data_IF_311961544837
#
_entry.id   IF_311961544837
#
_cell.length_a   1.000
_cell.length_b   1.000
_cell.length_c   1.000
_cell.angle_alpha   90.00
_cell.angle_beta   90.00
_cell.angle_gamma   90.00
#
_symmetry.space_group_name_H-M   'P 1'
#
loop_
_entity.id
_entity.type
_entity.pdbx_description
1 polymer ?
#
# COMPACT_ATOMS: atom_id res chain seq x y z
N UNK A 1 -19.68 -8.11 -15.26
CA UNK A 1 -18.91 -8.91 -13.88
C UNK A 1 -18.09 -8.68 -13.75
N UNK A 2 -17.07 -8.25 -14.34
CA UNK A 2 -15.23 -7.90 -14.47
C UNK A 2 -15.24 -6.93 -12.96
N UNK A 3 -16.31 -6.07 -12.79
CA UNK A 3 -15.80 -5.39 -11.87
C UNK A 3 -16.30 -6.09 -10.14
N UNK A 4 -17.53 -6.66 -10.38
CA UNK A 4 -17.92 -7.50 -9.20
C UNK A 4 -16.96 -8.01 -8.63
N UNK A 5 -15.62 -8.73 -8.93
CA UNK A 5 -14.92 -9.77 -8.39
C UNK A 5 -13.54 -8.26 -7.41
N UNK A 6 -13.39 -7.45 -8.11
CA UNK A 6 -12.49 -6.03 -7.30
C UNK A 6 -13.06 -6.11 -5.75
N UNK A 7 -14.95 -5.31 -6.09
CA UNK A 7 -15.74 -4.95 -5.20
C UNK A 7 -15.93 -5.92 -3.82
N UNK A 8 -15.67 -7.25 -4.35
CA UNK A 8 -15.57 -8.74 -3.35
C UNK A 8 -14.49 -8.40 -2.44
N UNK A 9 -13.19 -8.18 -3.25
CA UNK A 9 -12.18 -8.12 -2.85
C UNK A 9 -12.02 -6.93 -1.76
N UNK A 10 -12.57 -5.84 -2.29
CA UNK A 10 -12.41 -5.10 -1.45
C UNK A 10 -12.80 -4.89 -0.40
N UNK A 11 -14.41 -5.45 -0.15
CA UNK A 11 -15.35 -5.75 0.80
C UNK A 11 -14.22 -6.63 2.10
N UNK A 12 -13.68 -7.91 1.50
CA UNK A 12 -13.28 -8.75 2.20
C UNK A 12 -11.46 -7.78 2.58
N UNK A 13 -10.46 -7.34 1.91
CA UNK A 13 -9.74 -6.19 2.32
C UNK A 13 -9.98 -5.66 3.37
N UNK A 14 -11.53 -4.84 3.56
CA UNK A 14 -11.53 -3.55 4.37
C UNK A 14 -12.18 -4.19 5.55
N UNK A 15 -12.91 -5.32 5.69
CA UNK A 15 -12.94 -6.31 6.88
C UNK A 15 -11.82 -6.68 7.59
N UNK A 16 -10.82 -7.47 7.01
CA UNK A 16 -9.70 -7.51 7.63
C UNK A 16 -8.76 -7.23 8.14
N UNK A 17 -8.65 -5.30 7.45
CA UNK A 17 -7.88 -4.31 8.27
C UNK A 17 -8.65 -3.82 9.08
N UNK A 18 -10.42 -3.69 9.32
CA UNK A 18 -10.55 -3.67 10.37
C UNK A 18 -10.97 -4.20 11.36
N UNK A 19 -11.17 -6.04 11.16
CA UNK A 19 -10.57 -6.62 12.09
C UNK A 19 -9.31 -7.07 13.04
N UNK A 20 -8.10 -6.58 12.14
CA UNK A 20 -7.00 -6.38 12.62
C UNK A 20 -6.50 -5.13 12.95
N UNK A 21 -7.21 -4.28 13.46
CA UNK A 21 -6.90 -2.95 14.05
C UNK A 21 -6.40 -2.44 13.26
N UNK A 22 -5.23 -2.51 12.44
CA UNK A 22 -4.32 -1.88 11.28
C UNK A 22 -4.74 -0.65 10.66
N UNK A 23 -6.14 -0.21 10.96
CA UNK A 23 -6.76 0.90 10.73
C UNK A 23 -6.47 2.05 11.66
N UNK A 24 -6.08 1.91 12.54
CA UNK A 24 -6.04 2.29 14.03
C UNK A 24 -4.63 3.24 13.57
N UNK A 25 -4.44 4.76 14.30
CA UNK A 25 -3.90 5.55 13.95
C UNK A 25 -2.33 4.60 15.33
N UNK A 26 -3.28 4.98 16.49
CA UNK A 26 -2.30 4.25 17.41
C UNK A 26 -1.49 2.83 17.54
N UNK A 27 -2.05 2.11 16.82
CA UNK A 27 -1.09 0.52 16.61
C UNK A 27 -0.09 1.39 15.54
N UNK A 28 0.24 2.08 14.88
CA UNK A 28 1.13 2.69 13.55
C UNK A 28 2.42 3.76 14.70
N UNK A 29 1.81 4.31 16.03
CA UNK A 29 2.73 4.89 16.70
C UNK A 29 3.20 3.58 17.54
N UNK A 30 2.34 2.52 18.38
CA UNK A 30 3.01 1.92 18.98
C UNK A 30 3.78 1.15 18.51
N UNK A 31 4.16 0.58 16.58
CA UNK A 31 5.29 -0.07 16.00
C UNK A 31 6.06 0.96 15.94
N UNK A 32 6.31 2.03 15.31
CA UNK A 32 7.64 3.35 15.71
C UNK A 32 7.94 3.26 17.08
N UNK A 33 7.08 3.17 17.90
CA UNK A 33 7.52 3.54 19.72
C UNK A 33 8.23 1.80 20.02
N UNK A 34 8.19 0.97 19.22
CA UNK A 34 8.44 -0.76 20.01
C UNK A 34 7.33 -0.71 20.63
N UNK A 35 6.57 -0.58 21.31
CA UNK A 35 5.82 -1.11 22.28
C UNK A 35 4.96 -2.84 21.65
N UNK A 36 4.46 -2.62 20.70
CA UNK A 36 4.05 -3.66 19.90
C UNK A 36 4.07 -4.49 18.79
N UNK A 37 4.45 -5.36 18.78
CA UNK A 37 4.36 -6.53 17.56
C UNK A 37 3.25 -6.74 17.16
N UNK A 38 2.39 -6.62 17.09
CA UNK A 38 1.20 -6.95 16.32
C UNK A 38 0.98 -6.11 14.87
N UNK A 39 1.83 -4.94 14.59
CA UNK A 39 1.69 -4.63 13.17
C UNK A 39 2.91 -4.97 12.42
N UNK A 40 4.31 -5.57 12.74
CA UNK A 40 5.68 -5.93 13.03
C UNK A 40 4.81 -7.48 12.20
N UNK A 41 4.19 -8.37 12.91
CA UNK A 41 3.92 -9.41 12.70
C UNK A 41 3.22 -9.72 11.92
N UNK A 42 2.12 -8.55 11.19
CA UNK A 42 1.11 -8.52 9.90
C UNK A 42 1.97 -7.96 8.61
N UNK A 43 2.92 -7.06 8.98
CA UNK A 43 4.01 -6.65 7.60
C UNK A 43 4.75 -7.94 7.33
N UNK A 44 5.65 -8.22 8.53
CA UNK A 44 6.39 -9.24 8.09
C UNK A 44 5.53 -10.68 7.96
N UNK A 45 4.86 -11.22 8.22
CA UNK A 45 3.89 -12.39 7.45
C UNK A 45 3.44 -11.88 6.04
N UNK A 46 3.06 -10.74 5.43
CA UNK A 46 2.19 -10.33 4.70
C UNK A 46 3.72 -10.73 3.32
N UNK A 47 5.03 -9.61 3.65
CA UNK A 47 6.41 -9.99 3.00
C UNK A 47 6.54 -11.87 3.01
N UNK A 48 6.82 -12.27 3.49
CA UNK A 48 7.39 -13.26 3.96
C UNK A 48 6.27 -13.67 2.80
N UNK A 49 4.85 -14.17 2.87
CA UNK A 49 4.12 -14.74 1.96
C UNK A 49 4.04 -14.31 0.40
N UNK A 50 4.28 -13.25 0.04
CA UNK A 50 4.43 -12.43 -0.56
C UNK A 50 5.61 -13.01 -1.41
N UNK A 51 6.69 -13.32 -1.03
CA UNK A 51 8.14 -14.04 -1.27
C UNK A 51 7.41 -15.62 -1.66
N UNK A 52 7.25 -16.30 -0.84
CA UNK A 52 6.73 -17.22 -1.10
C UNK A 52 5.82 -17.62 -2.51
N UNK A 53 4.69 -16.61 -2.24
CA UNK A 53 4.02 -16.61 -3.59
C UNK A 53 4.98 -16.55 -5.04
N UNK A 54 5.11 -15.30 -5.37
CA UNK A 54 6.07 -14.88 -6.62
C UNK A 54 6.92 -15.80 -6.53
N UNK A 55 7.83 -16.81 -5.85
CA UNK A 55 8.69 -17.81 -6.30
C UNK A 55 7.94 -18.81 -6.70
N UNK A 56 6.82 -19.50 -6.13
CA UNK A 56 5.61 -20.31 -6.97
C UNK A 56 5.54 -20.15 -7.94
N UNK A 57 4.97 -18.64 -8.49
CA UNK A 57 4.46 -18.38 -9.74
C UNK A 57 6.01 -18.05 -10.43
N UNK A 58 6.92 -17.79 -10.19
CA UNK A 58 7.83 -18.19 -11.61
C UNK A 58 8.64 -19.40 -11.58
N UNK A 59 8.43 -20.54 -10.64
CA UNK A 59 9.06 -21.67 -10.46
C UNK A 59 8.08 -22.89 -11.56
N UNK A 60 6.67 -22.85 -11.17
CA UNK A 60 5.36 -23.38 -11.73
C UNK A 60 4.93 -22.18 -13.18
N UNK A 61 5.63 -21.28 -13.57
CA UNK A 61 5.13 -20.16 -14.61
C UNK A 61 3.38 -20.02 -14.61
N UNK A 62 2.72 -19.78 -13.21
CA UNK A 62 1.51 -19.87 -13.06
C UNK A 62 0.97 -18.92 -14.11
N UNK A 63 -0.02 -18.71 -14.66
CA UNK A 63 -0.68 -18.01 -15.27
C UNK A 63 -1.93 -17.59 -14.93
N UNK A 64 -2.18 -16.31 -15.16
CA UNK A 64 -3.46 -15.20 -14.90
C UNK A 64 -4.93 -15.97 -14.99
N UNK A 65 -6.13 -15.50 -14.55
CA UNK A 65 -6.75 -16.34 -14.94
C UNK A 65 -7.68 -16.04 -16.10
N UNK A 66 -7.13 -15.43 -17.36
CA UNK A 66 -7.32 -15.34 -18.82
C UNK A 66 -6.10 -16.17 -19.68
N UNK A 67 -5.53 -16.81 -18.98
CA UNK A 67 -4.34 -17.80 -19.27
C UNK A 67 -2.83 -17.12 -19.93
N UNK A 68 -2.85 -15.81 -19.43
CA UNK A 68 -1.40 -14.87 -19.95
C UNK A 68 -0.61 -15.41 -18.40
N UNK A 69 0.83 -15.12 -19.39
CA UNK A 69 1.97 -15.40 -18.52
C UNK A 69 2.03 -14.30 -17.35
N UNK A 70 2.26 -14.40 -15.61
CA UNK A 70 2.67 -13.51 -15.27
C UNK A 70 3.96 -13.01 -15.40
N UNK A 71 4.29 -11.99 -15.91
CA UNK A 71 5.69 -11.35 -16.13
C UNK A 71 5.89 -10.10 -14.80
N UNK A 72 6.99 -10.46 -13.99
CA UNK A 72 7.26 -9.26 -13.38
C UNK A 72 8.47 -8.25 -13.98
N UNK A 73 7.63 -7.33 -14.49
CA UNK A 73 8.84 -6.33 -14.99
C UNK A 73 9.50 -6.11 -13.73
N UNK A 74 11.08 -5.82 -13.75
CA UNK A 74 11.63 -4.84 -12.34
C UNK A 74 11.46 -3.64 -13.07
N UNK A 75 11.70 -3.35 -11.36
CA UNK A 75 11.61 -1.81 -11.31
C UNK A 75 12.99 -1.05 -11.47
N UNK A 76 12.47 0.16 -12.68
CA UNK A 76 13.98 1.00 -12.86
C UNK A 76 14.46 1.54 -11.27
N UNK A 77 16.23 1.10 -11.61
CA UNK A 77 16.78 1.07 -10.36
C UNK A 77 17.13 2.95 -10.74
N UNK A 78 16.92 4.04 -9.57
CA UNK A 78 17.41 4.66 -9.29
C UNK A 78 17.47 5.14 -7.73
N UNK A 79 18.70 5.63 -7.25
CA UNK A 79 19.02 5.85 -6.00
C UNK A 79 18.11 7.06 -5.40
N UNK A 80 18.28 8.70 -6.24
CA UNK A 80 17.91 9.92 -6.00
C UNK A 80 16.69 9.28 -5.85
N UNK A 81 15.86 9.23 -6.81
CA UNK A 81 14.47 9.39 -7.05
C UNK A 81 13.68 8.36 -5.36
N UNK A 82 14.07 7.23 -5.66
CA UNK A 82 13.68 6.44 -4.29
C UNK A 82 13.96 6.73 -2.91
N UNK A 83 15.25 7.65 -3.03
CA UNK A 83 15.29 8.41 -1.67
C UNK A 83 14.73 9.61 -0.82
N UNK A 84 14.57 10.43 -2.52
CA UNK A 84 13.95 11.55 -2.02
C UNK A 84 12.49 11.30 -1.92
N UNK A 85 11.58 9.88 -2.76
CA UNK A 85 10.53 10.19 -2.95
C UNK A 85 9.86 9.41 -1.64
N UNK A 86 10.90 8.54 -1.17
CA UNK A 86 11.38 7.59 -0.04
C UNK A 86 10.61 8.37 1.71
N UNK A 87 11.70 9.55 1.52
CA UNK A 87 11.59 10.65 2.75
C UNK A 87 10.40 11.48 2.91
N UNK A 88 9.89 11.82 1.18
CA UNK A 88 8.52 12.73 1.29
C UNK A 88 7.60 11.71 1.58
N UNK A 89 7.43 10.49 1.50
CA UNK A 89 6.42 9.46 1.36
C UNK A 89 6.60 9.16 3.19
N UNK A 90 7.67 9.02 3.68
CA UNK A 90 7.47 8.66 4.88
C UNK A 90 7.38 9.97 5.83
N UNK A 91 7.47 11.50 5.53
CA UNK A 91 7.79 12.44 6.19
C UNK A 91 5.56 12.32 6.40
N UNK A 92 5.00 12.22 5.33
CA UNK A 92 3.64 12.31 4.70
C UNK A 92 3.44 11.54 5.59
N UNK A 93 3.53 10.18 5.62
CA UNK A 93 3.09 9.14 6.45
C UNK A 93 2.98 9.31 8.01
N UNK A 94 3.86 10.23 8.73
CA UNK A 94 4.52 10.63 9.84
C UNK A 94 3.10 11.56 10.14
N UNK A 95 3.16 12.14 9.24
CA UNK A 95 2.18 13.34 9.58
C UNK A 95 0.70 12.95 9.29
N UNK A 96 0.20 12.19 8.50
CA UNK A 96 -1.40 11.76 8.60
C UNK A 96 -1.79 11.05 9.04
N UNK A 97 -0.95 9.81 10.04
CA UNK A 97 -1.21 9.28 10.29
C UNK A 97 -2.25 7.58 10.16
N UNK A 98 -2.54 7.89 8.53
CA UNK A 98 -2.41 6.39 7.56
C UNK A 98 -1.61 6.65 6.84
N UNK A 99 -1.87 5.10 6.42
CA UNK A 99 -1.09 4.56 5.49
C UNK A 99 -2.27 4.69 4.04
N UNK A 100 -1.70 4.37 2.57
CA UNK A 100 -3.06 4.50 2.16
C UNK A 100 -3.77 2.97 2.14
N UNK A 101 -3.68 1.82 2.73
CA UNK A 101 -4.85 1.28 2.90
C UNK A 101 -5.79 1.72 4.22
N UNK A 102 -5.56 2.10 5.06
CA UNK A 102 -6.28 2.64 5.95
C UNK A 102 -6.93 4.19 5.39
N UNK A 103 -6.07 4.94 4.84
CA UNK A 103 -6.73 5.79 4.25
C UNK A 103 -8.02 6.04 3.76
N UNK A 104 -8.05 4.30 2.70
CA UNK A 104 -9.68 4.48 2.29
C UNK A 104 -10.72 3.75 3.43
N UNK A 105 -10.03 3.02 4.14
CA UNK A 105 -10.81 1.72 5.02
C UNK A 105 -11.34 3.43 6.04
N UNK A 106 -10.74 3.98 6.38
CA UNK A 106 -11.14 5.28 7.15
C UNK A 106 -11.97 6.32 6.85
N UNK A 107 -11.94 6.18 5.58
CA UNK A 107 -13.14 7.06 4.74
C UNK A 107 -14.61 6.21 4.97
N UNK A 108 -14.94 4.84 4.98
CA UNK A 108 -15.68 4.19 5.24
C UNK A 108 -16.43 4.03 6.72
N UNK A 109 -15.42 4.06 7.63
CA UNK A 109 -15.75 4.33 9.22
C UNK A 109 -16.08 5.95 9.51
N UNK A 110 -16.16 6.81 8.39
CA UNK A 110 -16.97 7.98 8.93
C UNK A 110 -15.63 8.77 9.02
N UNK A 111 -14.81 8.46 9.22
CA UNK A 111 -13.53 9.98 10.14
C UNK A 111 -13.17 10.44 8.56
N UNK A 112 -14.19 12.05 8.38
CA UNK A 112 -14.25 13.04 7.56
C UNK A 112 -12.73 14.04 7.37
N UNK A 113 -11.88 13.79 8.79
CA UNK A 113 -10.43 14.39 8.56
C UNK A 113 -9.06 13.54 7.33
N UNK A 114 -9.58 12.79 7.04
CA UNK A 114 -8.89 11.79 6.27
C UNK A 114 -9.04 12.02 4.55
N UNK A 115 -10.21 12.57 4.23
CA UNK A 115 -10.46 12.90 3.31
C UNK A 115 -9.40 14.35 2.53
N UNK A 116 -8.86 14.81 3.60
CA UNK A 116 -8.00 15.69 3.59
C UNK A 116 -6.67 15.30 2.57
N UNK A 117 -6.61 14.07 3.63
CA UNK A 117 -4.84 13.49 3.22
C UNK A 117 -5.40 12.69 1.56
N UNK A 118 -6.48 12.51 1.87
CA UNK A 118 -6.61 11.28 0.50
C UNK A 118 -6.60 12.42 -0.82
N UNK A 119 -7.14 13.22 -0.46
CA UNK A 119 -7.39 14.73 -1.93
C UNK A 119 -6.03 15.03 -1.85
N UNK A 120 -5.13 15.33 -1.07
CA UNK A 120 -3.62 15.48 -1.08
C UNK A 120 -2.62 14.43 -1.40
N UNK A 121 -3.24 13.49 -1.52
CA UNK A 121 -2.06 12.09 -1.86
C UNK A 121 -2.68 12.41 -3.14
N UNK A 122 -4.05 12.01 -3.86
CA UNK A 122 -4.14 12.00 -5.01
C UNK A 122 -3.82 13.36 -6.26
N UNK A 123 -3.68 14.95 -5.45
CA UNK A 123 -3.38 15.93 -6.14
C UNK A 123 -1.43 15.69 -5.98
N UNK A 124 -1.05 15.19 -5.05
CA UNK A 124 0.35 14.85 -4.79
C UNK A 124 0.84 13.97 -6.16
N UNK A 125 -0.09 12.41 -6.28
CA UNK A 125 0.40 11.62 -7.05
C UNK A 125 -0.17 11.90 -8.10
N UNK A 126 -0.68 12.90 -9.07
CA UNK A 126 -1.42 13.34 -10.32
C UNK A 126 -0.39 14.16 -10.82
N UNK A 127 0.10 14.65 -9.91
CA UNK A 127 0.89 15.98 -9.84
C UNK A 127 2.53 15.67 -10.38
N UNK A 128 3.02 14.60 -9.87
CA UNK A 128 4.30 14.08 -10.28
C UNK A 128 4.21 13.26 -11.03
N UNK A 129 2.78 12.49 -11.50
CA UNK A 129 2.92 11.78 -12.88
C UNK A 129 3.23 13.06 -14.16
N UNK A 130 3.08 14.03 -14.03
CA UNK A 130 2.85 15.10 -14.95
C UNK A 130 4.27 15.36 -14.92
N UNK A 131 4.76 15.74 -13.84
CA UNK A 131 6.26 16.01 -13.25
C UNK A 131 7.41 15.40 -13.84
N UNK A 132 7.09 13.78 -13.75
CA UNK A 132 8.06 12.70 -13.69
C UNK A 132 8.77 13.19 -14.78
N UNK A 133 8.42 13.53 -16.45
CA UNK A 133 9.44 13.30 -17.09
C UNK A 133 9.75 14.53 -17.38
N UNK A 134 10.13 15.10 -16.73
CA UNK A 134 10.82 16.44 -16.62
C UNK A 134 12.01 16.38 -15.48
N UNK A 135 11.61 15.99 -14.50
CA UNK A 135 12.78 15.55 -13.15
C UNK A 135 13.69 14.61 -13.70
N UNK A 136 14.92 14.42 -12.88
CA UNK A 136 16.24 14.14 -13.26
C UNK A 136 15.73 12.61 -13.14
N UNK A 137 17.08 12.00 -13.43
CA UNK A 137 16.90 10.34 -13.07
C UNK A 137 17.62 9.91 -12.27
#
# INVERSE_FOLDING_TARGET
MKGLKFIIAGILFGIVMSKSEAISWFRIQEMFRFQSFHMYGIIGTAVVLGIIITYVIKKYKLRDYQGNPIVFTPKEMSVSRYLIGGIIFGLGWALTGACPGPMFVNIGFQYWSILIAVVGALAGTYMYGVIKDRLPR
#
